data_IF_161346730123
#
_entry.id   IF_161346730123
#
_cell.length_a   1.000
_cell.length_b   1.000
_cell.length_c   1.000
_cell.angle_alpha   90.00
_cell.angle_beta   90.00
_cell.angle_gamma   90.00
#
_symmetry.space_group_name_H-M   'P 1'
#
loop_
_entity.id
_entity.type
_entity.pdbx_description
1 polymer ?
#
# COMPACT_ATOMS: atom_id res chain seq x y z
N UNK A 1 -46.97 2.31 11.80
CA UNK A 1 -46.96 1.68 10.66
C UNK A 1 -48.38 0.99 10.01
N UNK A 2 -48.98 1.62 9.11
CA UNK A 2 -50.56 1.10 8.43
C UNK A 2 -50.50 -0.82 8.44
N UNK A 3 -51.40 -1.17 8.46
CA UNK A 3 -51.94 -2.49 8.20
C UNK A 3 -51.43 -2.50 6.29
N UNK A 4 -52.06 -1.72 5.53
CA UNK A 4 -51.64 -1.64 3.97
C UNK A 4 -50.31 -1.89 3.55
N UNK A 5 -49.24 -1.75 4.50
CA UNK A 5 -47.84 -1.69 4.05
C UNK A 5 -47.11 -3.10 4.16
N UNK A 6 -47.66 -3.65 4.84
CA UNK A 6 -47.27 -5.39 5.21
C UNK A 6 -47.70 -6.05 4.29
N UNK A 7 -47.28 -6.70 3.54
CA UNK A 7 -47.05 -7.06 2.66
C UNK A 7 -46.58 -8.45 1.97
N UNK A 8 -46.75 -9.74 1.40
CA UNK A 8 -45.78 -10.26 1.10
C UNK A 8 -44.62 -10.26 0.67
N UNK A 9 -43.51 -10.24 0.67
CA UNK A 9 -41.92 -9.83 0.09
C UNK A 9 -41.66 -8.70 0.86
N UNK A 10 -42.20 -8.14 2.18
CA UNK A 10 -42.07 -7.25 2.87
C UNK A 10 -40.84 -7.55 3.83
N UNK A 11 -39.38 -7.03 4.26
CA UNK A 11 -39.10 -7.43 5.60
C UNK A 11 -39.17 -6.46 6.59
N UNK A 12 -39.33 -7.41 7.66
CA UNK A 12 -40.13 -6.53 8.96
C UNK A 12 -38.95 -6.87 9.77
N UNK A 13 -38.53 -5.98 10.93
CA UNK A 13 -38.08 -5.93 12.36
C UNK A 13 -38.89 -5.71 13.12
N UNK A 14 -38.75 -5.91 14.38
CA UNK A 14 -39.25 -5.87 15.94
C UNK A 14 -39.41 -6.18 16.68
N UNK A 15 -39.46 -5.78 18.61
CA UNK A 15 -38.98 -7.05 19.44
C UNK A 15 -39.30 -8.11 19.67
N UNK A 16 -40.18 -8.79 19.04
CA UNK A 16 -40.11 -9.90 19.15
C UNK A 16 -39.60 -10.96 17.89
N UNK A 17 -38.61 -10.71 17.55
CA UNK A 17 -38.03 -11.27 16.79
C UNK A 17 -36.21 -11.04 16.81
N UNK A 18 -35.54 -11.85 16.65
CA UNK A 18 -33.99 -11.29 16.78
C UNK A 18 -33.22 -11.26 15.87
N UNK A 19 -34.01 -11.33 14.59
CA UNK A 19 -34.08 -11.28 13.08
C UNK A 19 -34.76 -10.64 12.65
N UNK A 20 -34.32 -10.06 11.38
CA UNK A 20 -35.47 -9.78 9.87
C UNK A 20 -36.11 -10.78 9.61
N UNK A 21 -37.40 -10.43 9.57
CA UNK A 21 -38.76 -11.56 9.18
C UNK A 21 -39.08 -11.15 7.46
N UNK A 22 -38.38 -12.35 6.15
CA UNK A 22 -39.39 -12.09 5.00
C UNK A 22 -40.91 -12.23 5.41
N UNK A 23 -41.84 -11.35 5.23
CA UNK A 23 -43.04 -12.13 5.33
C UNK A 23 -43.53 -12.52 3.85
N UNK A 24 -43.93 -13.85 3.96
CA UNK A 24 -44.20 -14.37 3.00
C UNK A 24 -45.87 -14.53 3.00
N UNK A 25 -46.75 -14.43 3.62
CA UNK A 25 -48.47 -14.38 3.37
C UNK A 25 -48.47 -13.13 5.00
N UNK A 26 -50.04 -12.40 4.27
CA UNK A 26 -50.58 -12.11 5.59
C UNK A 26 -51.76 -12.33 5.82
N UNK A 27 -52.75 -12.78 6.62
CA UNK A 27 -54.22 -12.62 7.06
C UNK A 27 -54.26 -11.63 7.90
N UNK A 28 -55.65 -11.48 7.47
CA UNK A 28 -56.38 -9.97 8.03
C UNK A 28 -57.50 -10.72 9.26
N UNK A 29 -57.10 -10.72 10.29
CA UNK A 29 -58.25 -11.18 11.63
C UNK A 29 -58.80 -10.28 12.33
N UNK A 30 -59.15 -9.08 11.43
CA UNK A 30 -59.86 -7.63 11.99
C UNK A 30 -59.07 -7.20 12.96
N UNK A 31 -59.03 -7.31 13.93
CA UNK A 31 -57.85 -6.67 15.31
C UNK A 31 -56.86 -6.78 15.47
N UNK A 32 -56.66 -7.98 14.67
CA UNK A 32 -55.12 -9.10 14.47
C UNK A 32 -54.63 -9.58 13.36
N UNK A 33 -53.58 -9.31 12.98
CA UNK A 33 -52.71 -9.97 11.81
C UNK A 33 -52.02 -11.05 12.14
N UNK A 34 -52.38 -11.82 11.44
CA UNK A 34 -51.47 -13.85 11.01
C UNK A 34 -50.30 -13.01 10.59
N UNK A 35 -49.00 -13.05 10.44
CA UNK A 35 -47.63 -12.95 9.75
C UNK A 35 -46.94 -14.41 9.49
N UNK A 36 -46.68 -14.90 8.36
CA UNK A 36 -46.48 -15.86 8.17
C UNK A 36 -45.12 -15.73 7.68
N UNK A 37 -43.91 -16.24 7.60
CA UNK A 37 -42.85 -15.37 7.14
C UNK A 37 -41.28 -16.54 7.32
N UNK A 38 -40.37 -16.41 7.00
CA UNK A 38 -39.45 -16.66 7.35
C UNK A 38 -37.95 -15.75 8.16
N UNK A 39 -37.09 -16.20 8.91
CA UNK A 39 -36.35 -15.27 9.45
C UNK A 39 -34.81 -15.45 8.71
N UNK A 40 -33.88 -15.05 8.58
CA UNK A 40 -32.49 -14.65 7.14
C UNK A 40 -31.82 -16.43 7.51
N UNK A 41 -32.11 -16.48 8.91
CA UNK A 41 -31.66 -18.08 9.21
C UNK A 41 -31.96 -18.98 8.62
N UNK A 42 -33.78 -18.86 8.24
CA UNK A 42 -34.37 -19.89 7.69
C UNK A 42 -35.60 -20.10 8.81
N UNK A 43 -35.89 -20.09 10.18
CA UNK A 43 -36.82 -20.48 10.58
C UNK A 43 -37.59 -19.61 10.52
N UNK A 44 -38.96 -20.37 10.00
CA UNK A 44 -40.06 -20.37 10.03
C UNK A 44 -40.86 -19.98 10.56
N UNK A 45 -41.71 -18.28 10.70
CA UNK A 45 -42.09 -17.31 11.70
C UNK A 45 -43.65 -17.83 11.12
N UNK A 46 -44.91 -18.15 12.16
CA UNK A 46 -46.21 -17.52 12.07
C UNK A 46 -46.61 -17.58 13.49
N UNK A 47 -47.34 -15.89 13.56
CA UNK A 47 -47.49 -15.05 14.68
C UNK A 47 -48.73 -14.58 14.23
N UNK A 48 -49.62 -13.84 15.30
CA UNK A 48 -50.65 -13.09 15.72
C UNK A 48 -50.37 -12.02 16.05
N UNK A 49 -50.18 -11.55 15.89
CA UNK A 49 -50.07 -9.47 16.15
C UNK A 49 -51.48 -8.71 16.07
N UNK A 50 -51.18 -7.89 17.49
CA UNK A 50 -52.19 -6.76 17.38
C UNK A 50 -52.34 -5.44 16.75
N UNK A 51 -53.05 -4.90 16.12
CA UNK A 51 -52.80 -3.39 15.38
C UNK A 51 -51.79 -2.54 16.68
N UNK A 52 -52.27 -2.71 17.90
CA UNK A 52 -51.56 -1.75 18.57
C UNK A 52 -49.85 -1.97 18.68
N UNK A 53 -49.37 -3.86 18.39
CA UNK A 53 -48.28 -3.48 18.58
C UNK A 53 -47.52 -3.91 16.88
N UNK A 54 -48.02 -3.27 15.80
CA UNK A 54 -47.36 -2.81 14.44
C UNK A 54 -46.48 -1.55 14.69
N UNK A 55 -47.18 -0.94 15.93
CA UNK A 55 -46.36 0.42 16.06
C UNK A 55 -45.05 0.37 15.97
N UNK A 56 -44.37 -1.13 16.77
CA UNK A 56 -43.14 -1.53 17.56
C UNK A 56 -42.75 -2.27 16.23
N UNK A 57 -43.03 -2.47 15.00
CA UNK A 57 -42.60 -3.33 13.88
C UNK A 57 -42.27 -1.82 12.74
N UNK A 58 -40.84 -2.29 12.06
CA UNK A 58 -40.44 -1.35 11.24
C UNK A 58 -40.30 -2.17 10.23
N UNK A 59 -40.35 -1.61 9.33
CA UNK A 59 -40.25 -2.19 7.53
C UNK A 59 -38.35 -1.69 7.39
N UNK A 60 -37.64 -3.18 6.91
CA UNK A 60 -36.68 -2.83 6.93
C UNK A 60 -36.29 -3.36 5.07
N UNK A 61 -36.08 -2.01 4.18
CA UNK A 61 -35.30 -2.10 3.05
C UNK A 61 -34.50 -3.12 2.51
N UNK A 62 -34.66 -3.75 2.23
CA UNK A 62 -33.83 -5.13 1.54
C UNK A 62 -33.03 -5.34 0.54
N UNK A 63 -32.41 -4.31 0.06
CA UNK A 63 -32.32 -4.03 -1.41
C UNK A 63 -31.47 -2.57 -1.47
N UNK A 64 -31.49 -2.33 -2.63
CA UNK A 64 -30.27 -0.97 -2.95
C UNK A 64 -31.07 0.08 -2.61
N UNK A 65 -30.59 0.58 -1.85
CA UNK A 65 -31.05 2.17 -1.21
C UNK A 65 -30.89 2.77 -2.16
N UNK A 66 -31.77 3.88 -2.92
CA UNK A 66 -31.14 4.76 -3.83
C UNK A 66 -32.17 5.88 -2.82
N UNK A 67 -32.15 5.79 -1.53
CA UNK A 67 -32.31 7.58 -1.01
C UNK A 67 -31.06 8.33 -0.74
N UNK A 68 -30.06 7.54 -1.12
CA UNK A 68 -28.41 8.43 -1.00
C UNK A 68 -28.25 9.81 -1.95
N UNK A 69 -28.03 10.52 -1.32
CA UNK A 69 -27.93 12.05 -2.20
C UNK A 69 -26.69 11.70 -3.53
N UNK A 70 -27.08 11.87 -4.08
CA UNK A 70 -26.58 11.37 -5.92
C UNK A 70 -25.23 12.18 -5.64
N UNK A 71 -24.60 12.93 -5.00
CA UNK A 71 -22.99 13.32 -4.67
C UNK A 71 -22.22 12.39 -4.37
N UNK A 72 -23.61 11.66 -2.95
CA UNK A 72 -22.59 11.05 -1.86
C UNK A 72 -22.49 9.69 -2.73
N UNK A 73 -22.96 9.29 -3.68
CA UNK A 73 -23.41 8.08 -4.37
C UNK A 73 -22.43 8.14 -5.78
N UNK A 74 -21.97 9.55 -6.51
CA UNK A 74 -21.34 9.59 -7.17
C UNK A 74 -19.99 9.82 -6.93
N UNK A 75 -19.72 9.97 -5.74
CA UNK A 75 -18.01 10.38 -5.15
C UNK A 75 -17.87 8.85 -4.50
N UNK A 76 -18.74 7.94 -4.17
CA UNK A 76 -18.49 6.52 -3.33
C UNK A 76 -18.10 5.73 -5.37
N UNK A 77 -18.75 6.13 -6.47
CA UNK A 77 -18.30 4.99 -7.30
C UNK A 77 -16.85 6.00 -7.85
N UNK A 78 -17.15 6.99 -8.14
CA UNK A 78 -15.42 7.45 -8.53
C UNK A 78 -14.31 7.18 -7.30
N UNK A 79 -14.60 6.94 -6.14
CA UNK A 79 -13.71 6.33 -5.13
C UNK A 79 -13.44 4.71 -5.74
N UNK A 80 -13.91 4.03 -6.03
CA UNK A 80 -14.11 2.89 -6.02
C UNK A 80 -13.85 2.70 -7.56
N UNK A 81 -14.04 3.44 -8.54
CA UNK A 81 -13.36 3.70 -10.06
C UNK A 81 -11.82 4.20 -9.90
N UNK A 82 -11.32 4.84 -9.08
CA UNK A 82 -10.04 5.76 -9.14
C UNK A 82 -9.15 4.12 -8.15
N UNK A 83 -10.01 3.58 -7.21
CA UNK A 83 -9.42 2.30 -6.46
C UNK A 83 -8.92 1.41 -7.45
N UNK A 84 -9.86 0.92 -8.81
CA UNK A 84 -9.76 -0.30 -9.11
C UNK A 84 -8.99 0.07 -10.36
N UNK A 85 -9.07 1.45 -11.07
CA UNK A 85 -8.29 2.16 -11.84
C UNK A 85 -6.63 2.02 -11.45
N UNK A 86 -6.59 2.29 -10.34
CA UNK A 86 -4.87 1.84 -9.82
C UNK A 86 -4.60 0.48 -9.72
N UNK A 87 -5.59 -0.65 -9.74
CA UNK A 87 -5.10 -1.71 -9.57
C UNK A 87 -4.66 -2.40 -11.19
N UNK A 88 -4.96 -1.91 -12.07
CA UNK A 88 -5.21 -2.22 -13.65
C UNK A 88 -4.16 -1.45 -14.48
N UNK A 89 -3.91 -0.07 -14.15
CA UNK A 89 -3.05 0.40 -14.64
C UNK A 89 -1.65 0.07 -14.68
N UNK A 90 -1.07 -0.67 -15.64
CA UNK A 90 0.40 -1.12 -15.69
C UNK A 90 1.61 0.11 -14.86
N UNK A 91 1.10 1.23 -15.42
CA UNK A 91 2.37 2.57 -15.58
C UNK A 91 1.61 3.31 -14.93
N UNK A 92 1.17 2.49 -13.61
CA UNK A 92 0.70 3.72 -12.68
C UNK A 92 1.50 5.02 -11.69
N UNK A 93 2.84 4.42 -11.68
CA UNK A 93 3.78 5.22 -11.21
C UNK A 93 4.03 6.16 -12.34
N UNK A 94 4.48 6.04 -13.34
CA UNK A 94 4.90 6.93 -14.69
C UNK A 94 3.29 7.98 -14.75
N UNK A 95 2.25 7.65 -14.92
CA UNK A 95 1.11 8.22 -15.22
C UNK A 95 0.81 9.30 -13.88
N UNK A 96 1.47 9.23 -12.93
CA UNK A 96 1.51 9.77 -11.53
C UNK A 96 2.80 10.77 -11.39
N UNK A 97 3.71 10.51 -11.93
CA UNK A 97 5.09 11.46 -12.02
C UNK A 97 5.25 12.27 -12.62
N UNK A 98 5.75 13.35 -12.57
CA UNK A 98 6.71 14.42 -13.43
C UNK A 98 7.75 13.97 -14.06
N UNK A 99 7.42 12.95 -14.50
CA UNK A 99 8.65 12.53 -15.69
C UNK A 99 8.15 12.02 -17.34
N UNK A 100 9.18 12.56 -17.98
CA UNK A 100 8.96 11.82 -19.14
C UNK A 100 9.98 11.00 -19.27
N UNK A 101 9.66 9.40 -19.02
CA UNK A 101 10.57 8.29 -19.17
C UNK A 101 11.11 7.60 -20.33
N UNK A 102 12.17 7.76 -20.64
CA UNK A 102 12.76 7.12 -22.04
C UNK A 102 12.34 5.78 -21.77
N UNK A 103 12.07 5.17 -23.49
CA UNK A 103 11.76 3.86 -23.71
C UNK A 103 12.23 3.29 -22.93
N UNK A 104 13.86 3.04 -22.92
CA UNK A 104 14.44 1.80 -22.13
C UNK A 104 14.46 1.92 -20.78
N UNK A 105 14.63 3.14 -19.95
CA UNK A 105 13.83 3.29 -18.67
C UNK A 105 12.19 2.58 -18.61
N UNK A 106 11.56 2.91 -19.03
CA UNK A 106 10.22 1.86 -19.29
C UNK A 106 10.47 0.42 -18.98
N UNK A 107 11.17 -0.10 -20.24
CA UNK A 107 11.56 -1.02 -20.37
C UNK A 107 12.44 -1.73 -19.50
N UNK A 108 13.30 -1.16 -18.47
CA UNK A 108 13.42 -1.67 -17.55
C UNK A 108 13.28 -2.10 -16.40
N UNK A 109 12.12 -0.79 -16.10
CA UNK A 109 11.69 -0.68 -14.84
C UNK A 109 9.89 -1.89 -15.31
N UNK A 110 9.10 -1.78 -16.38
CA UNK A 110 7.94 -2.40 -16.34
C UNK A 110 8.25 -4.10 -17.04
N UNK A 111 9.42 -3.42 -17.39
CA UNK A 111 9.66 -5.05 -18.69
C UNK A 111 10.48 -5.96 -18.03
N UNK A 112 11.41 -5.72 -16.88
CA UNK A 112 12.02 -6.97 -16.01
C UNK A 112 11.65 -6.82 -14.66
N UNK A 113 12.10 -5.65 -13.78
CA UNK A 113 12.02 -5.00 -12.64
C UNK A 113 10.92 -5.44 -12.01
N UNK A 114 9.38 -5.11 -12.51
CA UNK A 114 8.66 -5.08 -11.72
C UNK A 114 8.01 -6.61 -11.72
N UNK A 115 8.45 -7.36 -13.01
CA UNK A 115 8.10 -8.33 -13.23
C UNK A 115 8.29 -9.73 -12.59
N UNK A 116 9.53 -9.29 -11.47
CA UNK A 116 10.07 -10.40 -10.73
C UNK A 116 9.38 -10.42 -9.31
N UNK A 117 9.28 -11.75 -9.19
CA UNK A 117 7.99 -12.05 -7.66
C UNK A 117 8.79 -11.35 -6.49
N UNK A 118 10.60 -11.52 -6.57
CA UNK A 118 11.37 -10.65 -5.26
C UNK A 118 12.61 -9.82 -6.54
N UNK A 119 12.37 -8.92 -6.04
CA UNK A 119 13.31 -7.60 -6.90
C UNK A 119 14.89 -7.95 -6.46
N UNK A 120 15.46 -8.65 -7.04
CA UNK A 120 17.12 -8.19 -6.47
C UNK A 120 17.48 -8.08 -8.10
N UNK A 121 18.03 -6.69 -8.24
CA UNK A 121 18.33 -6.59 -9.66
C UNK A 121 19.46 -5.28 -9.95
N UNK A 122 20.17 -5.68 -10.15
CA UNK A 122 21.29 -4.84 -10.81
C UNK A 122 21.53 -3.67 -12.00
N UNK A 123 20.97 -2.58 -11.80
CA UNK A 123 21.25 -1.86 -13.14
C UNK A 123 22.52 -1.13 -13.46
N UNK A 124 23.04 -1.60 -14.33
CA UNK A 124 24.23 -1.20 -14.69
C UNK A 124 24.52 -0.37 -16.14
N UNK A 125 24.20 0.78 -16.29
CA UNK A 125 24.06 1.46 -17.03
C UNK A 125 24.67 2.65 -17.11
N UNK A 126 24.78 3.67 -18.26
CA UNK A 126 26.07 4.51 -19.07
C UNK A 126 25.31 6.50 -17.22
N UNK A 127 26.39 6.64 -17.29
CA UNK A 127 26.25 7.72 -16.85
C UNK A 127 25.08 8.79 -17.32
N UNK A 128 24.12 9.22 -16.53
CA UNK A 128 23.20 9.84 -17.80
C UNK A 128 22.10 9.08 -18.24
N UNK A 129 22.39 7.76 -17.86
CA UNK A 129 21.13 7.07 -18.18
C UNK A 129 19.47 7.38 -17.92
N UNK A 130 19.54 7.79 -16.53
CA UNK A 130 18.48 8.60 -16.11
C UNK A 130 18.09 7.46 -14.73
N UNK A 131 19.21 6.76 -14.29
CA UNK A 131 19.24 5.65 -13.48
C UNK A 131 18.42 6.63 -11.91
N UNK A 132 18.31 7.32 -11.58
CA UNK A 132 17.54 7.82 -10.65
C UNK A 132 15.96 8.09 -10.93
N UNK A 133 15.85 8.21 -11.96
CA UNK A 133 14.42 7.86 -12.81
C UNK A 133 13.77 6.47 -13.22
N UNK A 134 14.57 6.00 -12.92
CA UNK A 134 13.99 4.16 -12.91
C UNK A 134 13.76 3.48 -11.28
N UNK A 135 14.94 4.10 -10.80
CA UNK A 135 14.64 4.52 -9.20
C UNK A 135 13.24 4.55 -8.80
N UNK A 136 13.17 5.82 -8.82
CA UNK A 136 11.95 6.79 -8.51
C UNK A 136 10.50 6.67 -9.00
N UNK A 137 10.50 5.31 -10.13
CA UNK A 137 9.15 4.73 -10.89
C UNK A 137 8.79 3.41 -10.12
N UNK A 138 9.98 3.08 -9.67
CA UNK A 138 9.88 1.52 -8.96
C UNK A 138 9.93 2.00 -7.53
N UNK A 139 9.99 2.99 -6.62
CA UNK A 139 9.43 3.28 -5.41
C UNK A 139 8.29 3.59 -5.35
N UNK A 140 7.95 4.18 -6.42
CA UNK A 140 6.73 5.02 -6.42
C UNK A 140 6.18 4.05 -6.66
N UNK A 141 6.24 2.87 -7.69
CA UNK A 141 5.41 1.72 -8.04
C UNK A 141 4.67 0.95 -6.57
N UNK A 142 5.95 0.24 -6.39
CA UNK A 142 6.19 -0.11 -5.11
C UNK A 142 5.15 -0.19 -4.18
N UNK A 143 4.99 1.77 -3.74
CA UNK A 143 4.62 2.57 -2.75
C UNK A 143 2.93 2.84 -3.16
N UNK A 144 2.17 2.73 -4.60
CA UNK A 144 1.00 3.27 -5.06
C UNK A 144 0.27 1.69 -4.71
N UNK A 145 0.71 0.63 -5.44
CA UNK A 145 0.35 -0.72 -5.00
C UNK A 145 0.43 -1.27 -3.78
N UNK A 146 1.04 -0.80 -2.72
CA UNK A 146 1.17 -1.04 -1.42
C UNK A 146 1.63 -2.43 -1.08
N UNK A 147 2.73 -2.32 -2.06
CA UNK A 147 3.60 -3.86 -2.08
C UNK A 147 4.67 -3.07 -0.82
N UNK A 148 5.69 -2.34 -0.78
CA UNK A 148 6.23 -1.49 0.34
C UNK A 148 5.80 -0.47 0.52
N UNK A 149 6.19 -0.54 1.81
CA UNK A 149 5.83 0.60 2.55
C UNK A 149 7.11 1.93 3.18
N UNK A 150 8.30 0.39 3.63
CA UNK A 150 9.43 0.89 4.35
C UNK A 150 10.39 0.91 3.59
N UNK A 151 11.04 2.11 3.03
CA UNK A 151 12.44 2.17 2.05
C UNK A 151 13.43 2.45 2.57
N UNK A 152 14.76 1.92 2.08
CA UNK A 152 16.27 2.55 2.71
C UNK A 152 17.16 3.14 1.25
N UNK A 153 17.21 4.04 1.17
CA UNK A 153 18.17 4.35 0.29
C UNK A 153 19.04 4.90 0.63
N UNK A 154 20.46 4.05 0.06
CA UNK A 154 21.98 3.97 0.63
C UNK A 154 22.75 5.05 -0.55
N UNK A 155 23.05 6.28 -0.31
CA UNK A 155 23.12 6.98 -1.52
C UNK A 155 25.14 7.64 -1.45
N UNK A 156 25.96 8.34 -2.24
CA UNK A 156 26.91 8.64 -2.11
C UNK A 156 26.86 10.12 -1.48
N UNK A 157 27.27 10.57 -0.35
CA UNK A 157 27.07 11.26 0.47
C UNK A 157 26.87 12.77 -0.63
N UNK A 158 27.58 13.05 -1.33
CA UNK A 158 27.79 13.98 -2.23
C UNK A 158 26.51 14.16 -3.37
N UNK A 159 26.14 13.35 -3.27
CA UNK A 159 24.64 13.36 -4.23
C UNK A 159 23.23 13.31 -3.72
N UNK A 160 23.43 13.17 -1.76
CA UNK A 160 22.28 13.31 -1.18
C UNK A 160 21.16 14.45 -1.65
N UNK A 161 21.67 15.57 -1.56
CA UNK A 161 20.90 16.56 -1.98
C UNK A 161 20.22 16.64 -3.16
N UNK A 162 20.81 16.10 -4.46
CA UNK A 162 20.29 15.54 -5.70
C UNK A 162 19.21 14.88 -5.93
N UNK A 163 19.40 13.58 -4.93
CA UNK A 163 18.23 12.42 -4.97
C UNK A 163 16.91 12.92 -3.92
N UNK A 164 17.15 13.67 -3.11
CA UNK A 164 15.81 14.18 -2.15
C UNK A 164 15.51 15.33 -3.30
N UNK A 165 15.82 15.88 -3.89
CA UNK A 165 15.23 16.79 -4.78
C UNK A 165 14.34 16.05 -6.07
N UNK A 166 15.12 15.29 -6.50
CA UNK A 166 14.80 14.42 -7.61
C UNK A 166 13.38 13.96 -7.21
N UNK A 167 13.70 12.95 -6.18
CA UNK A 167 12.50 12.16 -5.57
C UNK A 167 11.21 13.32 -5.34
N UNK A 168 11.49 14.10 -4.30
CA UNK A 168 10.71 15.22 -4.15
C UNK A 168 9.30 16.10 -5.28
N UNK A 169 10.68 16.34 -6.34
CA UNK A 169 10.26 17.25 -7.65
C UNK A 169 9.38 16.61 -8.76
N UNK A 170 9.81 15.75 -8.70
CA UNK A 170 9.63 14.58 -10.47
C UNK A 170 8.39 13.49 -9.72
N UNK A 171 8.95 13.20 -8.60
CA UNK A 171 8.07 11.73 -8.08
C UNK A 171 6.80 11.94 -6.85
N UNK A 172 7.28 13.26 -6.21
CA UNK A 172 6.30 13.84 -5.51
C UNK A 172 6.42 12.82 -3.55
N UNK A 173 7.71 12.64 -3.64
CA UNK A 173 8.40 11.66 -2.76
C UNK A 173 9.21 12.10 -1.66
N UNK A 174 8.74 12.07 -0.27
CA UNK A 174 9.16 13.24 0.72
C UNK A 174 10.27 11.60 1.41
N UNK A 175 11.32 11.65 1.20
CA UNK A 175 12.69 11.51 2.12
C UNK A 175 13.16 11.63 3.28
N UNK A 176 13.38 11.41 4.30
CA UNK A 176 13.85 12.10 5.63
C UNK A 176 15.69 11.51 5.50
N UNK A 177 16.22 12.68 5.45
CA UNK A 177 17.99 12.13 5.30
C UNK A 177 18.13 11.99 7.13
N UNK A 178 19.08 10.42 7.38
CA UNK A 178 19.06 10.18 8.00
C UNK A 178 21.11 10.63 8.38
N UNK A 179 21.76 11.06 9.23
CA UNK A 179 22.93 11.02 9.55
C UNK A 179 22.83 11.75 11.02
N UNK A 180 23.98 11.83 11.49
CA UNK A 180 24.52 11.94 12.53
C UNK A 180 23.48 12.93 13.31
N UNK A 181 23.37 14.02 13.05
CA UNK A 181 22.69 15.10 13.49
C UNK A 181 20.99 14.99 13.67
N UNK A 182 20.62 13.89 12.85
CA UNK A 182 18.95 13.53 12.61
C UNK A 182 19.13 12.51 13.57
N UNK A 183 20.25 11.42 14.26
CA UNK A 183 20.32 11.03 15.49
C UNK A 183 20.07 11.72 16.77
N UNK A 184 21.11 12.56 16.42
CA UNK A 184 21.13 12.89 17.72
C UNK A 184 20.28 13.88 18.15
N UNK A 185 19.22 14.45 17.19
CA UNK A 185 18.34 15.18 17.60
C UNK A 185 16.71 14.45 17.83
N UNK A 186 17.11 13.03 17.59
CA UNK A 186 16.00 11.75 18.29
C UNK A 186 16.42 10.73 19.08
N UNK A 187 17.76 11.24 19.79
CA UNK A 187 18.10 10.25 20.72
C UNK A 187 17.03 9.63 21.52
N UNK A 188 16.32 9.47 21.96
CA UNK A 188 14.94 8.77 22.55
C UNK A 188 14.82 7.63 21.46
N UNK A 189 14.67 7.32 20.28
CA UNK A 189 13.80 6.95 19.50
C UNK A 189 14.90 5.86 18.04
N UNK A 190 14.57 4.79 18.23
CA UNK A 190 14.87 4.44 16.79
C UNK A 190 14.41 4.58 15.67
N UNK A 191 15.19 5.71 15.18
CA UNK A 191 14.63 6.18 13.63
C UNK A 191 15.12 5.53 12.93
N UNK A 192 15.85 4.42 12.72
CA UNK A 192 15.36 3.13 11.43
C UNK A 192 14.14 2.62 12.23
N UNK A 193 13.37 2.47 12.67
CA UNK A 193 12.20 1.61 13.21
C UNK A 193 10.55 2.60 12.70
N UNK A 194 11.29 4.14 13.45
CA UNK A 194 10.36 5.45 13.13
C UNK A 194 9.99 5.40 11.55
N UNK A 195 11.10 6.26 11.17
CA UNK A 195 10.81 6.29 9.51
C UNK A 195 10.48 5.14 8.88
N UNK A 196 9.66 6.08 7.81
CA UNK A 196 8.97 5.10 6.22
C UNK A 196 9.95 4.90 5.30
N UNK A 197 10.70 6.52 4.81
CA UNK A 197 11.24 6.87 3.66
C UNK A 197 12.29 7.07 3.91
N UNK A 198 13.82 7.07 4.05
CA UNK A 198 15.06 7.01 4.23
C UNK A 198 16.40 7.12 3.54
N UNK A 199 16.54 8.10 3.32
CA UNK A 199 17.88 8.37 2.45
C UNK A 199 19.17 8.41 3.24
N UNK A 200 19.99 7.98 3.21
CA UNK A 200 21.20 7.87 3.98
C UNK A 200 22.26 7.80 3.29
N UNK A 201 23.72 8.34 4.08
CA UNK A 201 25.17 8.00 3.06
C UNK A 201 25.72 6.57 3.34
N UNK A 202 26.08 6.12 2.49
CA UNK A 202 27.50 4.98 2.33
C UNK A 202 28.48 4.93 3.28
N UNK A 203 29.12 6.39 4.12
CA UNK A 203 30.07 6.26 4.68
C UNK A 203 29.17 6.11 5.86
N UNK A 204 27.76 6.76 6.15
CA UNK A 204 27.52 7.14 7.33
C UNK A 204 26.99 4.90 8.02
N UNK A 205 25.99 4.75 6.59
CA UNK A 205 25.61 3.68 7.24
C UNK A 205 26.44 2.44 7.28
N UNK A 206 27.83 2.35 6.37
CA UNK A 206 29.13 1.40 6.92
C UNK A 206 29.46 1.34 8.20
N UNK A 207 29.20 2.84 9.46
CA UNK A 207 30.37 2.38 10.79
C UNK A 207 29.48 1.48 11.50
N UNK A 208 30.61 0.85 12.16
CA UNK A 208 30.18 -0.20 13.17
C UNK A 208 28.65 0.27 14.09
N UNK A 209 28.90 1.21 14.51
CA UNK A 209 27.66 1.30 15.64
C UNK A 209 26.49 1.61 14.71
N UNK A 210 26.29 1.98 13.85
CA UNK A 210 24.93 2.81 12.23
C UNK A 210 24.51 1.06 12.24
N UNK A 211 25.13 0.49 11.22
CA UNK A 211 25.22 -0.71 11.07
C UNK A 211 24.47 -1.82 11.68
N UNK A 212 24.44 -2.30 12.65
CA UNK A 212 23.77 -3.17 13.68
C UNK A 212 22.22 -2.64 13.44
N UNK A 213 21.91 -1.27 14.22
CA UNK A 213 20.79 -0.72 14.09
C UNK A 213 19.93 -0.93 12.59
N UNK A 214 20.53 -0.54 11.74
CA UNK A 214 19.95 -0.68 9.95
C UNK A 214 19.63 -2.01 10.09
N UNK A 215 20.75 -2.83 10.54
CA UNK A 215 20.20 -4.21 10.06
C UNK A 215 19.29 -4.81 10.89
N UNK A 216 18.77 -4.29 12.28
CA UNK A 216 17.58 -4.65 13.21
C UNK A 216 16.28 -4.13 12.54
N UNK A 217 16.66 -3.31 11.97
CA UNK A 217 15.32 -2.33 11.03
C UNK A 217 14.41 -3.16 10.21
N UNK A 218 13.54 -3.94 9.63
CA UNK A 218 12.76 -4.25 8.99
C UNK A 218 12.17 -3.15 7.72
N UNK A 219 13.30 -3.40 6.25
CA UNK A 219 12.72 -2.64 5.20
C UNK A 219 12.44 -3.11 4.27
N UNK A 220 11.15 -2.97 3.78
CA UNK A 220 10.46 -3.33 2.96
C UNK A 220 10.84 -3.69 1.05
N UNK A 221 11.86 -2.53 0.95
CA UNK A 221 12.51 -2.30 -0.14
C UNK A 221 14.05 -1.51 0.25
N UNK A 222 15.06 -2.11 -0.37
CA UNK A 222 16.63 -1.05 -0.11
C UNK A 222 17.01 -0.78 -1.62
N UNK A 223 17.38 0.49 -1.88
CA UNK A 223 18.32 1.07 -2.96
C UNK A 223 19.73 1.25 -2.33
N UNK A 224 20.57 0.51 -3.23
CA UNK A 224 21.92 0.90 -3.22
C UNK A 224 22.47 1.83 -4.21
N UNK A 225 22.79 3.07 -4.23
CA UNK A 225 23.63 3.89 -5.55
C UNK A 225 25.42 3.49 -5.46
N UNK A 226 25.19 3.50 -6.60
CA UNK A 226 27.16 3.39 -6.84
C UNK A 226 27.50 1.80 -6.04
N UNK A 227 26.83 1.17 -6.11
CA UNK A 227 27.22 -0.46 -5.26
C UNK A 227 28.17 -1.08 -5.80
N UNK A 228 29.12 -0.30 -6.49
CA UNK A 228 30.71 -0.95 -6.94
C UNK A 228 31.19 -0.60 -5.68
N UNK A 229 31.12 -0.01 -5.08
CA UNK A 229 31.99 1.02 -3.54
C UNK A 229 31.35 -0.48 -2.59
N UNK A 230 30.47 -1.16 -2.72
CA UNK A 230 30.28 -2.25 -1.89
C UNK A 230 30.51 -3.49 -2.01
N UNK A 231 32.15 -3.55 -3.17
CA UNK A 231 32.38 -4.71 -3.61
C UNK A 231 33.57 -4.99 -2.65
N UNK A 232 33.90 -6.20 -2.66
CA UNK A 232 34.69 -6.99 -1.56
C UNK A 232 36.40 -6.79 -2.27
N UNK A 233 36.67 -6.42 -3.69
CA UNK A 233 37.53 -5.81 -4.15
C UNK A 233 38.60 -4.69 -3.68
N UNK A 234 37.95 -3.61 -2.66
CA UNK A 234 38.43 -2.43 -2.24
C UNK A 234 39.35 -3.06 -1.32
N UNK A 235 40.56 -2.28 -0.99
CA UNK A 235 41.93 -2.36 0.09
C UNK A 235 41.25 -2.50 0.91
N UNK A 236 40.18 -1.67 1.42
CA UNK A 236 39.55 -1.55 3.03
C UNK A 236 38.57 -3.29 2.93
N UNK A 237 39.34 -4.32 3.27
CA UNK A 237 38.61 -5.94 3.00
C UNK A 237 37.89 -5.42 3.91
N UNK A 238 38.34 -5.11 5.57
CA UNK A 238 37.44 -5.39 6.60
C UNK A 238 36.40 -4.57 6.46
N UNK A 239 35.58 -3.75 5.84
CA UNK A 239 34.42 -3.08 5.72
C UNK A 239 33.67 -4.29 4.84
N UNK A 240 34.08 -4.48 3.51
CA UNK A 240 33.58 -4.78 2.45
C UNK A 240 33.08 -6.46 3.35
N UNK A 241 33.77 -7.14 3.92
CA UNK A 241 33.40 -8.49 4.69
C UNK A 241 32.36 -8.24 5.51
N UNK A 242 32.48 -7.25 6.13
CA UNK A 242 31.36 -6.82 7.34
C UNK A 242 30.40 -6.02 6.59
N UNK A 243 30.05 -5.18 5.36
CA UNK A 243 29.22 -5.50 4.72
C UNK A 243 28.07 -6.01 3.66
N UNK A 244 29.39 -7.10 3.00
CA UNK A 244 28.66 -8.51 2.77
C UNK A 244 28.14 -9.54 3.32
N UNK A 245 28.71 -9.86 4.87
CA UNK A 245 28.21 -10.15 5.98
C UNK A 245 26.68 -9.65 6.22
N UNK A 246 26.82 -8.42 6.25
CA UNK A 246 25.44 -7.76 7.06
C UNK A 246 24.62 -7.40 5.73
N UNK A 247 24.92 -7.02 4.42
CA UNK A 247 24.08 -6.75 3.46
C UNK A 247 23.35 -8.42 3.07
N UNK A 248 24.07 -9.54 3.63
CA UNK A 248 23.80 -11.21 2.96
C UNK A 248 22.81 -11.25 4.44
N UNK A 249 22.38 -10.44 5.37
CA UNK A 249 21.72 -11.34 6.41
C UNK A 249 20.19 -10.35 6.32
N UNK A 250 21.01 -8.95 5.59
CA UNK A 250 19.80 -7.36 5.38
C UNK A 250 19.29 -7.88 3.96
N UNK A 251 19.68 -8.46 2.87
CA UNK A 251 18.97 -9.36 1.58
C UNK A 251 18.01 -10.33 1.85
N UNK A 252 18.67 -11.34 3.14
CA UNK A 252 17.30 -12.17 3.34
C UNK A 252 16.40 -11.94 4.03
N UNK A 253 16.23 -10.68 4.85
CA UNK A 253 15.70 -9.72 5.51
C UNK A 253 14.78 -8.93 5.31
N UNK A 254 15.20 -8.07 4.17
CA UNK A 254 14.50 -7.16 3.26
C UNK A 254 14.05 -7.81 1.75
N UNK A 255 12.33 -7.62 1.51
CA UNK A 255 11.79 -8.31 0.65
C UNK A 255 12.66 -8.03 -0.58
N UNK A 256 12.68 -6.85 -1.26
CA UNK A 256 13.43 -6.70 -2.61
C UNK A 256 14.59 -5.66 -2.54
N UNK A 257 16.12 -5.75 -2.80
CA UNK A 257 16.38 -5.14 -3.39
C UNK A 257 16.99 -4.58 -4.77
N UNK A 258 17.22 -3.38 -4.63
CA UNK A 258 17.62 -2.48 -6.02
C UNK A 258 19.03 -2.05 -5.93
N UNK A 259 19.86 -2.53 -6.49
CA UNK A 259 21.25 -1.90 -6.41
C UNK A 259 21.58 -1.35 -7.62
N UNK A 260 22.48 -0.12 -7.84
CA UNK A 260 22.61 1.05 -8.80
C UNK A 260 24.08 0.93 -8.47
N UNK A 261 24.66 0.93 -10.14
CA UNK A 261 26.17 0.96 -10.32
C UNK A 261 26.42 1.42 -11.81
N UNK A 262 27.98 2.17 -11.68
CA UNK A 262 28.71 2.39 -12.55
C UNK A 262 29.45 1.18 -12.73
N UNK A 263 29.04 0.16 -13.89
CA UNK A 263 30.53 -0.42 -14.28
C UNK A 263 31.12 0.13 -16.05
N UNK A 264 32.03 0.67 -15.77
CA UNK A 264 32.57 0.83 -16.78
C UNK A 264 32.44 -0.68 -17.61
N UNK A 265 32.00 -1.18 -18.79
CA UNK A 265 31.91 -1.87 -19.82
C UNK A 265 33.30 -2.20 -20.30
N UNK A 266 34.05 -2.52 -19.77
CA UNK A 266 35.24 -3.08 -20.96
C UNK A 266 35.02 -4.53 -21.10
N UNK A 267 34.71 -4.25 -22.69
CA UNK A 267 34.59 -5.54 -23.22
C UNK A 267 35.59 -6.22 -23.09
N UNK A 268 35.57 -7.75 -23.75
CA UNK A 268 37.13 -8.31 -23.46
C UNK A 268 37.96 -8.25 -24.98
#
# INVERSE_FOLDING_TARGET
>A
MKIEEVKPGVHIAGSKWPETVEVNKVENLGNHLRLIGATKSGRHVDQVISIAELNNIRIVQVGVDFSTESCKAFLALETIRYRFASLYDPLLAMNTSKVDPLPHQIEAVYGYVLKLPRIRFLIADDPGAGKTIMAGLIIKELKLRKIAKKFLLVVPGHLRDQWLRELKDRFEESFTFVDRNYMDAHYAENVWEKENQIVTSIDFAKRSEILPAISSASFDFILVDEAHKMSAYSPERKYAEMWEMSCGKFVRKAGSIFQHSHFPLEAP
#
